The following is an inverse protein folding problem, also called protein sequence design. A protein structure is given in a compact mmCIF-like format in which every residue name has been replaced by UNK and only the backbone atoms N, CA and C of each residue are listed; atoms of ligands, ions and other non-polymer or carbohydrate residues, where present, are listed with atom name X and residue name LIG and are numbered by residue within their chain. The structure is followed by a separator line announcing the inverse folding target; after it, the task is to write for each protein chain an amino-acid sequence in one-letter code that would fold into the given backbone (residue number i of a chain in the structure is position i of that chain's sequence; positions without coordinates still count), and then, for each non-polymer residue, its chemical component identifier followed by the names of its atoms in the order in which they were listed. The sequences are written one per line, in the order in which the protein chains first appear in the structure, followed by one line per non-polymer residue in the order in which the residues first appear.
data_IF_007893240272
#
_entry.id   IF_007893240272
#
_cell.length_a   1.000
_cell.length_b   1.000
_cell.length_c   1.000
_cell.angle_alpha   90.00
_cell.angle_beta   90.00
_cell.angle_gamma   90.00
#
_symmetry.space_group_name_H-M   'P 1'
#
loop_
_entity.id
_entity.type
_entity.pdbx_description
1 polymer ?
#
# COMPACT_ATOMS: atom_id res chain seq x y z
N UNK A 1 -6.10 -32.37 -11.15
CA UNK A 1 -6.14 -30.86 -11.95
C UNK A 1 -4.61 -30.08 -11.53
N UNK A 2 -3.59 -30.14 -11.93
CA UNK A 2 -2.64 -28.91 -10.92
C UNK A 2 -2.04 -27.60 -11.31
N UNK A 3 -3.03 -27.35 -10.36
CA UNK A 3 -3.43 -25.59 -10.26
C UNK A 3 -1.32 -25.16 -9.95
N UNK A 4 -1.28 -24.71 -10.98
CA UNK A 4 0.06 -24.63 -11.27
C UNK A 4 0.44 -22.56 -10.84
N UNK A 5 0.94 -22.84 -10.06
CA UNK A 5 0.73 -21.36 -9.44
C UNK A 5 1.82 -20.47 -10.31
N UNK A 6 1.41 -19.37 -10.76
CA UNK A 6 2.17 -17.97 -11.28
C UNK A 6 3.27 -18.47 -10.98
N UNK A 7 4.43 -17.93 -12.39
CA UNK A 7 6.04 -18.39 -11.50
C UNK A 7 6.32 -16.96 -11.29
N UNK A 8 6.92 -17.00 -10.33
CA UNK A 8 7.74 -15.68 -9.90
C UNK A 8 7.91 -14.41 -11.10
N UNK A 9 8.17 -14.79 -12.07
CA UNK A 9 8.92 -14.17 -13.31
C UNK A 9 7.21 -13.23 -13.78
N UNK A 10 6.42 -14.03 -14.16
CA UNK A 10 5.27 -13.72 -14.12
C UNK A 10 4.61 -12.73 -13.09
N UNK A 11 4.46 -12.79 -11.80
CA UNK A 11 4.34 -11.59 -11.00
C UNK A 11 5.28 -10.59 -10.94
N UNK A 12 6.66 -10.69 -11.39
CA UNK A 12 7.62 -9.43 -11.65
C UNK A 12 6.84 -8.20 -12.35
N UNK A 13 6.62 -9.30 -13.94
CA UNK A 13 6.40 -8.31 -14.73
C UNK A 13 4.45 -7.70 -14.73
N UNK A 14 3.92 -8.23 -13.65
CA UNK A 14 2.52 -7.52 -13.12
C UNK A 14 2.77 -6.80 -12.82
N UNK A 15 3.59 -6.64 -11.50
CA UNK A 15 3.95 -6.12 -10.62
C UNK A 15 5.04 -4.10 -11.17
N UNK A 16 5.88 -5.01 -11.93
CA UNK A 16 5.87 -3.28 -12.86
C UNK A 16 5.13 -2.65 -13.48
N UNK A 17 4.39 -3.44 -14.44
CA UNK A 17 3.16 -2.77 -15.25
C UNK A 17 2.31 -2.09 -14.19
N UNK A 18 1.56 -2.77 -13.10
CA UNK A 18 0.85 -1.81 -12.30
C UNK A 18 1.48 -1.02 -11.39
N UNK A 19 2.66 -1.15 -11.19
CA UNK A 19 3.59 0.55 -10.42
C UNK A 19 3.74 1.24 -11.41
N UNK A 20 3.99 1.08 -12.77
CA UNK A 20 4.41 2.19 -13.64
C UNK A 20 2.80 3.28 -13.89
N UNK A 21 1.62 2.39 -14.28
CA UNK A 21 0.75 2.48 -14.31
C UNK A 21 -0.13 3.25 -13.08
N UNK A 22 0.54 3.13 -11.81
CA UNK A 22 0.02 4.01 -10.46
C UNK A 22 1.09 5.25 -10.37
N UNK A 23 2.49 5.16 -10.76
CA UNK A 23 3.33 5.95 -10.71
C UNK A 23 2.80 7.51 -11.97
N UNK A 24 2.21 7.07 -12.97
CA UNK A 24 1.55 7.83 -14.74
C UNK A 24 -0.17 8.08 -13.22
N UNK A 25 -0.17 7.57 -12.62
CA UNK A 25 -1.99 8.13 -11.73
C UNK A 25 -2.96 7.58 -12.01
N UNK A 26 -2.66 6.30 -13.80
CA UNK A 26 -3.47 5.78 -14.55
C UNK A 26 -4.41 4.85 -13.53
N UNK A 27 -5.25 4.98 -12.82
CA UNK A 27 -6.25 4.01 -12.16
C UNK A 27 -7.04 2.58 -13.12
N UNK A 28 -7.15 2.92 -14.17
CA UNK A 28 -7.76 2.44 -14.87
C UNK A 28 -7.02 1.54 -15.52
N UNK A 29 -5.95 1.63 -16.11
CA UNK A 29 -4.61 0.63 -16.25
C UNK A 29 -4.23 0.08 -15.39
N UNK A 30 -4.16 0.17 -14.29
CA UNK A 30 -3.24 -0.65 -13.13
C UNK A 30 -4.18 -1.26 -12.50
N UNK A 31 -5.43 -1.33 -12.82
CA UNK A 31 -6.31 -2.28 -12.27
C UNK A 31 -6.84 -3.04 -13.05
N UNK A 32 -6.76 -3.49 -15.01
CA UNK A 32 -6.69 -3.63 -16.00
C UNK A 32 -5.29 -4.73 -15.42
N UNK A 33 -4.26 -4.36 -15.57
CA UNK A 33 -3.01 -5.18 -15.26
C UNK A 33 -3.26 -5.96 -13.90
N UNK A 34 -3.51 -5.49 -12.58
CA UNK A 34 -3.99 -6.06 -11.59
C UNK A 34 -4.99 -7.18 -12.07
N UNK A 35 -5.87 -7.11 -12.26
CA UNK A 35 -6.88 -8.11 -13.03
C UNK A 35 -6.80 -8.93 -14.11
N UNK A 36 -6.00 -8.98 -14.59
CA UNK A 36 -5.55 -9.98 -15.91
C UNK A 36 -4.48 -10.67 -15.38
N UNK A 37 -3.94 -10.26 -14.19
CA UNK A 37 -2.34 -10.94 -13.23
C UNK A 37 -3.16 -11.97 -12.77
N UNK A 38 -4.61 -11.74 -11.85
CA UNK A 38 -5.25 -12.88 -10.89
C UNK A 38 -6.10 -13.41 -11.91
N UNK A 39 -6.66 -13.32 -13.27
CA UNK A 39 -7.78 -13.69 -14.00
C UNK A 39 -7.61 -15.41 -14.09
N UNK A 40 -8.31 -15.93 -13.94
CA UNK A 40 -8.85 -17.34 -13.58
C UNK A 40 -8.46 -18.07 -12.46
N UNK A 41 -7.78 -17.28 -11.35
CA UNK A 41 -6.93 -17.97 -10.51
C UNK A 41 -7.05 -16.89 -9.30
N UNK A 42 -7.68 -17.05 -8.36
CA UNK A 42 -8.15 -16.37 -7.36
C UNK A 42 -6.94 -16.47 -6.17
N UNK A 43 -5.87 -17.57 -6.28
CA UNK A 43 -4.91 -18.20 -5.53
C UNK A 43 -3.82 -17.33 -5.13
N UNK A 44 -4.14 -16.31 -6.70
CA UNK A 44 -2.74 -15.62 -7.06
C UNK A 44 -2.74 -14.19 -6.59
N UNK A 45 -4.02 -13.96 -6.30
CA UNK A 45 -4.63 -12.75 -5.42
C UNK A 45 -3.49 -12.14 -4.04
N UNK A 46 -3.26 -13.14 -3.62
CA UNK A 46 -2.30 -13.10 -2.22
C UNK A 46 -1.19 -13.08 -2.48
N UNK A 47 -0.74 -13.86 -3.72
CA UNK A 47 0.96 -13.50 -4.00
C UNK A 47 1.16 -11.93 -4.19
N UNK A 48 0.47 -11.81 -5.88
CA UNK A 48 0.62 -10.56 -6.20
C UNK A 48 0.42 -9.28 -5.27
N UNK A 49 -0.72 -9.35 -4.32
CA UNK A 49 -0.47 -8.44 -3.39
C UNK A 49 1.06 -8.20 -2.41
N UNK A 50 1.57 -9.42 -1.80
CA UNK A 50 2.86 -9.26 -1.37
C UNK A 50 4.11 -8.60 -2.11
N UNK A 51 4.13 -8.97 -3.16
CA UNK A 51 5.00 -8.18 -3.69
C UNK A 51 4.68 -6.83 -4.47
N UNK A 52 3.53 -6.53 -4.41
CA UNK A 52 2.87 -5.03 -4.64
C UNK A 52 3.53 -4.62 -3.26
N UNK A 53 2.89 -4.90 -2.28
CA UNK A 53 3.45 -3.97 -0.59
C UNK A 53 4.85 -4.28 -0.82
N UNK A 54 5.37 -5.33 -1.02
CA UNK A 54 6.87 -4.85 -1.08
C UNK A 54 7.89 -3.86 -1.50
N UNK A 55 7.52 -3.77 -3.08
CA UNK A 55 7.98 -2.96 -3.78
C UNK A 55 7.86 -1.23 -3.34
N UNK A 56 6.58 -1.17 -2.01
CA UNK A 56 6.28 0.47 -1.00
C UNK A 56 7.76 -0.06 0.08
N UNK A 57 8.83 0.74 -0.27
CA UNK A 57 10.20 0.89 0.72
C UNK A 57 9.95 1.77 1.77
N UNK A 58 9.59 1.51 2.89
CA UNK A 58 9.02 2.73 4.07
C UNK A 58 10.42 2.26 4.75
N UNK A 59 11.72 3.89 4.85
CA UNK A 59 12.79 3.74 5.88
C UNK A 59 12.50 3.40 7.01
N UNK A 60 13.52 3.14 7.92
CA UNK A 60 13.13 3.33 8.80
C UNK A 60 13.25 3.92 10.05
N UNK A 61 12.95 4.46 11.00
CA UNK A 61 12.23 5.40 11.90
C UNK A 61 11.36 6.52 11.41
N UNK A 62 10.36 5.91 10.60
CA UNK A 62 8.89 6.34 9.92
C UNK A 62 8.00 5.42 9.95
N UNK A 63 6.86 6.13 10.14
CA UNK A 63 5.47 5.80 9.95
C UNK A 63 4.88 6.46 8.80
N UNK A 64 4.27 5.97 7.86
CA UNK A 64 4.27 7.05 6.90
C UNK A 64 2.68 6.29 6.57
N UNK A 65 1.46 7.51 6.15
CA UNK A 65 0.32 7.56 6.60
C UNK A 65 -0.25 8.14 5.45
N UNK A 66 -1.29 7.65 4.27
CA UNK A 66 -2.02 7.96 3.39
C UNK A 66 -2.92 7.08 2.40
N UNK A 67 -3.51 7.26 1.31
CA UNK A 67 -4.05 6.47 1.09
C UNK A 67 -3.44 5.15 0.26
N UNK A 68 -4.70 4.10 0.81
CA UNK A 68 -4.31 2.71 0.57
C UNK A 68 -3.61 1.99 -0.32
N UNK A 69 -4.10 3.15 -1.36
CA UNK A 69 -3.15 2.95 -2.73
C UNK A 69 -2.01 3.10 -2.88
N UNK A 70 -1.16 4.75 -2.48
CA UNK A 70 0.19 4.58 -2.30
C UNK A 70 0.76 3.60 -1.50
N UNK A 71 -0.02 3.59 -0.19
CA UNK A 71 0.82 2.72 0.93
C UNK A 71 0.71 1.25 0.98
N UNK A 72 0.07 0.63 -0.16
CA UNK A 72 0.06 -0.80 -0.60
C UNK A 72 0.52 -1.25 -1.97
N UNK A 73 0.78 -0.21 -2.79
CA UNK A 73 0.52 0.02 -4.27
C UNK A 73 -0.38 -1.18 -4.47
N UNK A 74 -1.65 -0.89 -3.94
CA UNK A 74 -2.99 -1.71 -4.13
C UNK A 74 -3.91 -0.79 -4.71
N UNK A 75 -4.11 -0.69 -6.64
CA UNK A 75 -5.10 -0.56 -7.49
C UNK A 75 -6.75 -0.63 -6.95
N UNK A 76 -7.27 -1.18 -6.41
CA UNK A 76 -8.25 -1.10 -5.64
C UNK A 76 -8.28 -1.11 -4.60
N UNK A 77 -7.47 -0.74 -3.53
CA UNK A 77 -7.85 0.62 -2.27
C UNK A 77 -8.14 1.66 -2.42
N UNK A 78 -9.29 2.40 -1.69
CA UNK A 78 -9.11 3.69 -1.76
C UNK A 78 -9.59 3.71 -0.40
N UNK A 79 -9.32 3.26 0.61
CA UNK A 79 -9.49 3.43 1.97
C UNK A 79 -7.79 4.62 2.39
N UNK A 80 -8.08 4.84 3.53
CA UNK A 80 -6.86 5.36 4.31
C UNK A 80 -6.01 4.44 5.16
N UNK A 81 -4.88 4.22 5.38
CA UNK A 81 -3.70 3.61 5.92
C UNK A 81 -2.20 3.88 5.90
N UNK A 82 -1.64 2.85 6.90
CA UNK A 82 -0.52 3.35 7.36
C UNK A 82 0.24 2.25 7.98
N UNK A 83 1.60 2.29 7.18
CA UNK A 83 2.56 1.36 7.25
C UNK A 83 4.39 2.11 8.53
N UNK A 84 4.50 1.27 8.89
CA UNK A 84 5.67 1.61 9.51
C UNK A 84 7.05 1.08 9.03
N UNK A 85 8.18 1.28 9.08
CA UNK A 85 9.34 0.71 8.20
C UNK A 85 10.34 0.13 9.54
N UNK A 86 10.16 0.17 10.92
CA UNK A 86 10.78 -0.40 11.65
C UNK A 86 9.92 -2.02 12.01
N UNK A 87 8.43 -1.85 11.76
CA UNK A 87 8.46 -3.16 12.29
C UNK A 87 7.18 -3.66 11.26
N UNK A 88 6.29 -4.97 11.13
CA UNK A 88 5.95 -5.44 10.52
C UNK A 88 4.11 -5.00 10.68
N UNK A 89 4.04 -3.70 11.46
CA UNK A 89 2.80 -3.61 11.55
C UNK A 89 1.97 -2.59 11.00
N UNK A 90 0.91 -2.59 10.60
CA UNK A 90 0.08 -1.97 9.61
C UNK A 90 -1.31 -1.42 10.04
N UNK A 91 -1.71 -0.55 9.51
CA UNK A 91 -3.22 -0.12 9.67
C UNK A 91 -3.95 0.13 8.46
N UNK A 92 -5.12 -0.34 8.31
CA UNK A 92 -5.90 -0.25 6.80
C UNK A 92 -7.28 0.22 7.25
N UNK A 93 -8.14 0.43 6.41
CA UNK A 93 -9.62 0.60 5.73
C UNK A 93 -10.29 1.50 7.09
N UNK A 94 -9.05 2.86 7.03
CA UNK A 94 -9.52 3.75 7.77
C UNK A 94 -10.49 4.99 7.01
N UNK A 95 -11.53 5.25 7.57
CA UNK A 95 -12.44 6.27 6.97
C UNK A 95 -11.85 7.37 6.80
N UNK A 96 -11.05 8.05 7.38
CA UNK A 96 -10.36 9.01 7.05
C UNK A 96 -9.10 9.33 6.76
N UNK A 97 -8.35 10.33 6.70
CA UNK A 97 -6.86 10.21 6.92
C UNK A 97 -6.68 10.77 8.20
N UNK A 98 -7.33 11.76 8.82
CA UNK A 98 -7.11 12.09 10.21
C UNK A 98 -7.41 10.83 11.65
N UNK A 99 -7.94 9.53 11.02
CA UNK A 99 -8.20 8.51 11.73
C UNK A 99 -7.04 7.79 11.86
N UNK A 100 -6.49 7.58 10.53
CA UNK A 100 -5.42 7.09 10.01
C UNK A 100 -4.19 7.22 11.18
N UNK A 101 -4.03 8.71 10.77
CA UNK A 101 -2.90 9.62 11.06
C UNK A 101 -2.87 9.31 12.75
N UNK A 102 -4.04 9.64 13.44
CA UNK A 102 -4.18 9.38 14.91
C UNK A 102 -3.73 7.82 15.45
N UNK A 103 -3.89 6.84 14.39
CA UNK A 103 -3.51 5.44 15.08
C UNK A 103 -2.16 5.11 14.60
N UNK A 104 -1.89 5.84 13.73
CA UNK A 104 -0.30 6.04 13.34
C UNK A 104 0.66 6.68 13.91
N UNK A 105 0.24 7.66 14.64
CA UNK A 105 0.84 8.57 15.63
C UNK A 105 0.60 7.69 17.46
N UNK A 106 -0.52 6.76 17.45
CA UNK A 106 -0.31 5.74 18.53
C UNK A 106 0.43 4.91 18.77
N UNK A 107 0.99 4.42 17.50
CA UNK A 107 1.57 2.97 17.26
C UNK A 107 2.98 3.87 17.46
N UNK A 108 3.45 5.17 16.83
CA UNK A 108 4.34 5.75 16.97
C UNK A 108 5.10 5.86 18.36
N UNK A 109 4.02 6.15 19.70
CA UNK A 109 4.09 6.06 20.64
C UNK A 109 4.91 5.12 21.11
N UNK A 110 3.71 3.88 20.98
CA UNK A 110 4.16 2.98 21.51
C UNK A 110 5.86 2.13 21.27
N UNK A 111 6.56 2.77 20.45
CA UNK A 111 7.63 2.10 19.98
C UNK A 111 8.42 3.24 21.06
N UNK A 112 8.28 4.20 21.48
CA UNK A 112 8.36 4.90 22.78
C UNK A 112 8.47 4.38 24.46
N UNK A 113 7.06 3.48 24.54
CA UNK A 113 7.19 2.67 25.49
C UNK A 113 8.06 1.97 25.37
N UNK A 114 8.53 0.97 24.31
CA UNK A 114 9.21 -0.39 24.01
C UNK A 114 10.64 -0.12 24.49
N UNK A 115 11.24 1.84 24.47
CA UNK A 115 12.62 1.87 24.60
C UNK A 115 13.30 2.17 23.01
N UNK A 116 12.41 1.66 21.82
CA UNK A 116 12.45 1.77 20.77
C UNK A 116 12.65 3.37 20.32
N UNK A 117 13.60 3.88 19.22
CA UNK A 117 13.65 5.29 18.68
C UNK A 117 12.18 5.66 18.16
N UNK A 118 11.65 6.37 18.75
CA UNK A 118 10.32 7.11 17.66
C UNK A 118 9.98 7.36 16.56
N UNK A 119 9.32 6.72 15.91
CA UNK A 119 9.48 6.75 14.58
C UNK A 119 8.78 8.26 13.95
N UNK A 120 8.78 9.25 13.13
CA UNK A 120 7.98 9.86 12.84
C UNK A 120 6.93 9.84 11.55
N UNK A 121 5.93 10.06 12.23
CA UNK A 121 4.98 9.87 11.55
C UNK A 121 5.07 10.95 10.01
N UNK A 122 4.72 10.77 9.13
CA UNK A 122 4.63 11.65 7.95
C UNK A 122 4.21 11.10 6.70
N UNK A 123 3.57 12.03 5.97
CA UNK A 123 2.34 11.59 4.87
C UNK A 123 2.71 11.55 3.79
N UNK A 124 1.86 10.94 3.22
CA UNK A 124 2.36 10.31 1.50
C UNK A 124 1.70 10.71 0.89
N UNK A 125 1.93 11.34 -0.21
CA UNK A 125 1.06 11.69 -1.50
C UNK A 125 -0.25 13.00 -1.07
N UNK A 126 -0.41 13.89 -1.40
CA UNK A 126 -1.50 14.89 -1.34
C UNK A 126 -3.06 14.36 -1.67
N UNK A 127 -3.57 13.51 -1.63
CA UNK A 127 -5.03 13.27 -1.98
C UNK A 127 -5.34 12.60 -2.58
N UNK A 128 -6.15 11.05 -1.82
CA UNK A 128 -6.58 10.14 -2.83
C UNK A 128 -8.02 10.13 -3.46
N UNK A 129 -8.40 11.36 -3.89
CA UNK A 129 -8.92 11.64 -5.26
C UNK A 129 -9.21 13.34 -5.40
N UNK A 130 -8.85 14.39 -4.31
CA UNK A 130 -10.02 15.97 -4.02
C UNK A 130 -9.23 16.83 -3.58
N UNK A 131 -8.22 17.23 -3.90
CA UNK A 131 -6.85 18.33 -3.28
C UNK A 131 -7.36 19.66 -4.37
N UNK A 132 -8.37 19.45 -5.42
CA UNK A 132 -8.82 20.30 -6.31
C UNK A 132 -9.27 20.95 -6.40
N UNK A 133 -11.16 20.35 -5.55
CA UNK A 133 -12.51 20.58 -5.78
C UNK A 133 -13.19 21.57 -3.99
N UNK A 134 -11.84 22.22 -3.51
CA UNK A 134 -12.36 23.23 -2.55
C UNK A 134 -11.47 24.06 -2.39
N UNK A 135 -11.73 25.64 -3.12
CA UNK A 135 -13.36 26.82 -2.96
C UNK A 135 -13.95 26.51 -1.54
#
# INVERSE_FOLDING_TARGET
MLSSEPSAATYSEAVEAILDALDDRDLTTAREHFRRAVHGNPAAVTGLLKFLAAAVTIPAGLVVVGAGIDIWANPHRADWAWRCGDCPWTGSNYRSLAVARSAAQEHAHDHQSGGAPVPVVVEYGSDPHTEKARR
#
